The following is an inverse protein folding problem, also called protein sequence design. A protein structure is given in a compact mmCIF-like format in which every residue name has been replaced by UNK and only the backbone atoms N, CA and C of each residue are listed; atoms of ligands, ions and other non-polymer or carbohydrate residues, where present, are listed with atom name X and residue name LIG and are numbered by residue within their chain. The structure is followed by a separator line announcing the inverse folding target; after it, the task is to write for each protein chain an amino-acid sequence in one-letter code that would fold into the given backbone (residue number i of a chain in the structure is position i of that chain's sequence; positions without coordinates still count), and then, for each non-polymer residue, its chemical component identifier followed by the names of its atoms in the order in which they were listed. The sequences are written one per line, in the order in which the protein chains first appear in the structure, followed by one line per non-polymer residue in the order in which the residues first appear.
data_IF_844901035653
#
_entry.id   IF_844901035653
#
_cell.length_a   1.000
_cell.length_b   1.000
_cell.length_c   1.000
_cell.angle_alpha   90.00
_cell.angle_beta   90.00
_cell.angle_gamma   90.00
#
_symmetry.space_group_name_H-M   'P 1'
#
loop_
_entity.id
_entity.type
_entity.pdbx_description
1 polymer ?
#
# COMPACT_ATOMS: atom_id res chain seq x y z
N UNK A 1 11.44 -18.83 31.22
CA UNK A 1 11.10 -19.36 29.76
C UNK A 1 9.96 -18.56 28.95
N UNK A 2 8.81 -18.24 29.27
CA UNK A 2 8.31 -17.56 28.70
C UNK A 2 8.74 -15.98 28.14
N UNK A 3 8.88 -15.07 29.66
CA UNK A 3 9.46 -14.03 28.99
C UNK A 3 10.29 -13.90 28.03
N UNK A 4 11.21 -14.69 28.02
CA UNK A 4 11.89 -14.81 26.95
C UNK A 4 11.38 -14.55 25.74
N UNK A 5 10.91 -15.78 25.45
CA UNK A 5 10.04 -16.26 23.95
C UNK A 5 9.07 -15.34 23.53
N UNK A 6 8.39 -14.14 24.56
CA UNK A 6 7.80 -12.93 24.81
C UNK A 6 8.65 -11.97 23.96
N UNK A 7 10.20 -11.52 24.37
CA UNK A 7 11.35 -10.53 24.14
C UNK A 7 11.74 -11.32 22.49
N UNK A 8 11.78 -12.27 22.36
CA UNK A 8 12.41 -12.89 20.92
C UNK A 8 11.33 -12.57 19.83
N UNK A 9 10.18 -12.64 20.35
CA UNK A 9 8.93 -12.07 19.59
C UNK A 9 9.09 -11.07 19.13
N UNK A 10 9.04 -10.01 19.90
CA UNK A 10 9.03 -8.10 19.85
C UNK A 10 10.12 -7.93 19.23
N UNK A 11 11.58 -8.51 19.37
CA UNK A 11 12.61 -8.01 18.58
C UNK A 11 12.26 -8.54 17.08
N UNK A 12 12.10 -9.63 17.11
CA UNK A 12 11.44 -9.90 15.66
C UNK A 12 10.43 -8.98 14.57
N UNK A 13 9.25 -8.85 15.80
CA UNK A 13 8.89 -8.10 15.01
C UNK A 13 9.40 -6.65 14.53
N UNK A 14 10.12 -5.87 15.58
CA UNK A 14 10.55 -4.47 15.37
C UNK A 14 11.66 -4.72 14.31
N UNK A 15 12.48 -5.52 14.31
CA UNK A 15 13.25 -5.90 12.82
C UNK A 15 12.56 -5.84 11.69
N UNK A 16 11.53 -6.46 11.74
CA UNK A 16 10.37 -6.31 10.67
C UNK A 16 10.46 -5.15 10.16
N UNK A 17 9.77 -4.11 11.19
CA UNK A 17 9.14 -2.90 11.33
C UNK A 17 10.20 -2.15 10.81
N UNK A 18 11.79 -2.27 11.03
CA UNK A 18 12.77 -1.35 11.01
C UNK A 18 13.17 -1.55 9.20
N UNK A 19 13.04 -2.54 8.97
CA UNK A 19 13.32 -2.90 7.09
C UNK A 19 12.27 -2.36 7.00
N UNK A 20 11.18 -2.58 6.63
CA UNK A 20 10.27 -1.91 5.80
C UNK A 20 9.75 -0.42 6.51
N UNK A 21 10.45 0.36 7.33
CA UNK A 21 10.54 1.98 7.42
C UNK A 21 11.92 2.09 6.48
N UNK A 22 12.83 1.62 6.30
CA UNK A 22 13.73 1.50 5.05
C UNK A 22 13.13 1.89 3.85
N UNK A 23 12.39 0.84 3.38
CA UNK A 23 11.70 0.48 2.27
C UNK A 23 10.91 1.70 2.06
N UNK A 24 9.70 1.86 2.95
CA UNK A 24 9.21 3.17 2.83
C UNK A 24 9.61 4.65 3.11
N UNK A 25 10.97 4.83 2.86
CA UNK A 25 11.30 6.54 3.30
C UNK A 25 12.46 6.30 1.84
N UNK A 26 12.74 4.96 1.17
CA UNK A 26 13.41 4.58 -0.05
C UNK A 26 12.17 5.26 -1.10
N UNK A 27 11.11 4.58 -1.38
CA UNK A 27 9.88 5.52 -2.11
C UNK A 27 10.03 6.62 -2.32
N UNK A 28 9.54 7.46 -1.27
CA UNK A 28 9.45 8.94 -1.80
C UNK A 28 10.62 9.58 -1.90
N UNK A 29 11.69 9.01 -1.10
CA UNK A 29 13.09 9.85 -1.69
C UNK A 29 13.34 9.85 -3.19
N UNK A 30 13.08 8.25 -3.85
CA UNK A 30 13.66 8.07 -4.94
C UNK A 30 12.51 9.12 -5.79
N UNK A 31 11.14 9.27 -5.66
CA UNK A 31 10.17 9.72 -6.96
C UNK A 31 10.11 11.11 -6.66
N UNK A 32 10.56 11.66 -5.18
CA UNK A 32 10.89 13.12 -5.40
C UNK A 32 12.26 13.52 -5.90
N UNK A 33 13.44 12.68 -5.84
CA UNK A 33 14.60 13.42 -6.68
C UNK A 33 14.72 13.30 -8.03
N UNK A 34 13.74 12.07 -8.46
CA UNK A 34 13.93 11.80 -9.98
C UNK A 34 13.15 13.56 -11.01
N UNK A 35 12.02 14.14 -9.93
CA UNK A 35 11.57 15.40 -10.71
C UNK A 35 12.69 15.83 -10.22
N UNK A 36 13.69 16.41 -9.25
CA UNK A 36 14.08 17.41 -8.56
C UNK A 36 15.21 17.68 -9.47
N UNK A 37 15.96 16.64 -9.51
CA UNK A 37 17.27 16.33 -10.65
C UNK A 37 16.79 17.14 -11.83
N UNK A 38 15.61 16.61 -12.58
CA UNK A 38 15.30 17.03 -13.79
C UNK A 38 14.77 18.45 -13.74
N UNK A 39 14.30 18.96 -13.29
CA UNK A 39 14.35 20.37 -12.85
C UNK A 39 15.44 21.44 -12.71
N UNK A 40 15.88 20.62 -11.59
CA UNK A 40 17.41 21.80 -12.32
C UNK A 40 18.28 21.40 -13.13
N UNK A 41 18.34 20.11 -14.10
CA UNK A 41 18.58 20.64 -15.46
C UNK A 41 18.75 20.88 -16.36
N UNK A 42 16.86 20.96 -16.19
CA UNK A 42 15.79 21.86 -16.83
C UNK A 42 16.22 23.27 -16.78
N UNK A 43 16.42 23.94 -15.37
CA UNK A 43 16.61 25.36 -15.79
C UNK A 43 18.55 25.60 -15.77
N UNK A 44 19.44 24.73 -15.55
CA UNK A 44 20.36 25.15 -15.74
C UNK A 44 20.87 25.29 -17.47
N UNK A 45 20.21 24.07 -18.18
CA UNK A 45 20.24 23.99 -19.52
C UNK A 45 19.41 24.74 -20.81
N UNK A 46 18.40 25.58 -19.75
CA UNK A 46 17.31 26.10 -20.50
C UNK A 46 16.67 25.07 -21.25
N UNK A 47 16.31 23.94 -21.13
CA UNK A 47 15.75 23.05 -22.02
C UNK A 47 14.76 22.62 -20.87
N UNK A 48 13.05 22.96 -21.45
CA UNK A 48 11.79 22.87 -20.93
C UNK A 48 11.14 22.32 -22.39
N UNK A 49 11.21 20.91 -21.70
CA UNK A 49 10.37 19.97 -22.52
C UNK A 49 9.02 19.77 -21.87
N UNK A 50 7.80 20.10 -22.24
CA UNK A 50 6.59 20.04 -21.87
C UNK A 50 6.06 18.35 -21.64
N UNK A 51 6.64 17.66 -22.18
CA UNK A 51 6.06 16.33 -21.74
C UNK A 51 7.14 15.79 -21.17
N UNK A 52 8.50 15.67 -20.71
CA UNK A 52 9.07 15.46 -19.70
C UNK A 52 8.73 16.16 -18.02
N UNK A 53 8.22 17.60 -18.26
CA UNK A 53 7.56 18.02 -16.87
C UNK A 53 5.99 17.61 -16.74
N UNK A 54 5.51 17.28 -17.72
CA UNK A 54 4.06 16.65 -17.25
C UNK A 54 4.35 15.55 -16.80
N UNK A 55 5.43 14.15 -17.47
CA UNK A 55 5.25 12.97 -16.33
C UNK A 55 5.98 13.17 -15.06
N UNK A 56 7.15 14.75 -15.06
CA UNK A 56 7.90 14.59 -13.47
C UNK A 56 6.36 14.90 -12.50
N UNK A 57 5.58 15.37 -13.00
CA UNK A 57 4.46 16.33 -12.23
C UNK A 57 3.57 15.18 -11.88
N UNK A 58 3.11 14.03 -12.54
CA UNK A 58 2.21 13.20 -13.01
C UNK A 58 3.42 12.24 -11.57
N UNK A 59 4.25 12.19 -12.41
CA UNK A 59 5.20 10.75 -10.61
C UNK A 59 5.48 11.53 -9.80
N UNK A 60 5.49 13.02 -9.67
CA UNK A 60 5.39 13.68 -8.19
C UNK A 60 3.68 13.85 -7.42
N UNK A 61 2.85 13.60 -8.23
CA UNK A 61 1.54 13.63 -7.67
C UNK A 61 1.04 11.82 -7.37
N UNK A 62 1.60 10.96 -8.16
CA UNK A 62 1.18 9.47 -7.69
C UNK A 62 1.71 8.88 -6.70
N UNK A 63 3.36 9.84 -6.08
CA UNK A 63 4.17 9.45 -4.68
C UNK A 63 3.38 8.70 -4.12
N UNK A 64 1.94 9.35 -3.56
CA UNK A 64 1.79 9.06 -2.40
C UNK A 64 0.89 7.92 -2.11
N UNK A 65 -0.05 7.47 -3.54
CA UNK A 65 -0.31 6.34 -3.98
C UNK A 65 0.57 5.13 -3.94
N UNK A 66 1.78 5.49 -4.53
CA UNK A 66 2.41 4.22 -4.24
C UNK A 66 3.23 4.00 -3.14
N UNK A 67 3.52 4.96 -2.13
CA UNK A 67 3.98 4.66 -1.03
C UNK A 67 2.95 3.86 0.13
N UNK A 68 1.57 4.46 -0.17
CA UNK A 68 -0.01 3.43 0.58
C UNK A 68 0.58 1.73 -0.09
N UNK A 69 0.53 1.96 -1.53
CA UNK A 69 0.48 0.58 -1.64
C UNK A 69 1.83 -0.53 -1.46
N UNK A 70 2.93 0.07 -1.14
CA UNK A 70 4.63 -0.22 -0.89
C UNK A 70 4.20 -0.45 1.07
N UNK A 71 3.69 0.48 1.73
CA UNK A 71 3.52 0.07 3.01
C UNK A 71 2.50 -0.66 3.57
N UNK A 72 1.75 -1.14 2.77
CA UNK A 72 0.40 -2.23 2.64
C UNK A 72 1.10 -3.50 2.40
N UNK A 73 2.14 -3.39 1.10
CA UNK A 73 2.68 -4.75 0.55
C UNK A 73 4.39 -5.35 1.55
N UNK A 74 4.90 -4.19 2.31
CA UNK A 74 5.93 -4.93 2.95
C UNK A 74 4.76 -4.73 4.12
N UNK A 75 4.45 -4.40 4.87
CA UNK A 75 4.12 -4.73 6.50
C UNK A 75 3.50 -5.97 6.50
N UNK A 76 3.97 -6.91 6.91
CA UNK A 76 2.87 -8.12 7.32
C UNK A 76 1.89 -7.93 8.20
N UNK A 77 1.63 -7.03 9.17
CA UNK A 77 0.44 -7.32 9.67
C UNK A 77 -0.53 -6.08 8.69
N UNK A 78 0.04 -5.67 8.24
CA UNK A 78 -1.46 -5.07 6.93
C UNK A 78 -1.95 -5.90 6.03
N UNK A 79 -0.69 -6.14 5.21
CA UNK A 79 -1.65 -7.47 4.19
C UNK A 79 -1.99 -8.16 4.99
N UNK A 80 -1.59 -8.98 6.12
CA UNK A 80 -2.90 -10.10 7.41
C UNK A 80 -4.92 -9.17 7.19
N UNK A 81 -4.19 -7.59 7.98
CA UNK A 81 -5.69 -7.33 8.23
C UNK A 81 -6.92 -6.88 6.70
N UNK A 82 -5.66 -6.50 5.30
CA UNK A 82 -6.32 -6.37 4.25
C UNK A 82 -6.68 -7.57 3.17
N UNK A 83 -6.04 -8.82 3.66
CA UNK A 83 -6.76 -10.11 3.52
C UNK A 83 -7.59 -10.64 3.64
N UNK A 84 -8.02 -10.54 5.38
CA UNK A 84 -8.74 -10.51 6.14
C UNK A 84 -10.27 -9.99 6.16
N UNK A 85 -9.86 -8.35 5.30
CA UNK A 85 -10.96 -7.79 5.39
C UNK A 85 -11.63 -8.58 4.06
N UNK A 86 -10.83 -8.24 2.56
CA UNK A 86 -11.35 -9.01 1.74
C UNK A 86 -11.88 -9.95 1.49
N UNK A 87 -11.57 -11.02 2.41
CA UNK A 87 -12.15 -12.36 2.51
C UNK A 87 -13.16 -12.13 3.92
N UNK A 88 -13.84 -11.42 4.63
CA UNK A 88 -14.87 -11.18 5.36
C UNK A 88 -15.73 -10.41 4.00
N UNK A 89 -15.03 -9.51 3.05
CA UNK A 89 -16.58 -8.89 2.50
C UNK A 89 -16.65 -10.04 1.78
N UNK A 90 -16.06 -11.41 0.70
CA UNK A 90 -16.65 -12.05 0.02
C UNK A 90 -17.42 -12.86 0.93
N UNK A 91 -17.17 -12.97 2.09
CA UNK A 91 -18.48 -14.14 2.95
C UNK A 91 -20.05 -13.09 3.20
N UNK A 92 -19.99 -12.06 3.25
CA UNK A 92 -20.88 -11.21 3.44
C UNK A 92 -21.84 -11.44 1.78
N UNK A 93 -21.36 -11.09 1.29
CA UNK A 93 -21.76 -10.89 0.06
C UNK A 93 -22.28 -12.14 -0.78
N UNK A 94 -21.91 -13.43 -0.07
CA UNK A 94 -22.23 -15.07 -0.28
C UNK A 94 -23.29 -15.27 0.44
N UNK A 95 -23.10 -15.01 1.61
CA UNK A 95 -24.15 -14.89 3.01
C UNK A 95 -25.73 -13.78 2.30
N UNK A 96 -25.40 -12.87 1.53
CA UNK A 96 -26.83 -11.83 1.42
C UNK A 96 -27.55 -12.44 0.13
N UNK A 97 -27.04 -13.28 -1.02
CA UNK A 97 -27.36 -14.08 -1.64
C UNK A 97 -28.34 -15.34 -1.48
N UNK A 98 -27.42 -16.12 -0.33
CA UNK A 98 -27.99 -17.22 -0.05
C UNK A 98 -29.55 -16.65 0.98
N UNK A 99 -29.57 -15.73 1.48
CA UNK A 99 -30.51 -15.55 2.52
C UNK A 99 -31.68 -14.64 1.28
N UNK A 100 -31.51 -14.45 0.45
CA UNK A 100 -32.54 -13.91 -0.86
C UNK A 100 -32.96 -15.18 -1.61
N UNK A 101 -32.34 -16.22 -2.33
CA UNK A 101 -32.94 -17.49 -2.26
C UNK A 101 -33.91 -18.45 -1.12
N UNK A 102 -33.35 -18.09 0.24
CA UNK A 102 -33.52 -19.01 0.75
C UNK A 102 -35.15 -18.26 0.74
N UNK A 103 -35.16 -16.91 1.28
CA UNK A 103 -36.75 -16.09 1.17
C UNK A 103 -37.73 -16.21 0.23
N UNK A 104 -37.24 -16.22 -0.92
CA UNK A 104 -37.70 -16.23 -2.32
C UNK A 104 -38.48 -17.59 -2.28
N UNK A 105 -37.69 -18.84 -2.16
CA UNK A 105 -38.76 -20.08 -2.03
C UNK A 105 -39.34 -20.63 -1.06
N UNK A 106 -39.44 -19.39 0.06
CA UNK A 106 -40.88 -19.62 1.26
C UNK A 106 -41.59 -18.77 0.74
N UNK A 107 -41.65 -17.70 -0.09
CA UNK A 107 -42.64 -16.70 -0.15
C UNK A 107 -43.54 -17.63 -1.34
N UNK A 108 -43.00 -18.43 -2.49
CA UNK A 108 -43.52 -18.87 -3.48
C UNK A 108 -44.45 -20.39 -2.88
N UNK A 109 -43.67 -21.30 -2.06
CA UNK A 109 -44.11 -21.86 -1.35
C UNK A 109 -45.78 -21.37 -0.41
#
# INVERSE_FOLDING_TARGET
MALNSLIEKTVQMQKQILMALFLQISVPLITLLIPLVYFFYSIIFNYYNQSLTNIAITCLSTHGFISTIVMIMVHRPYRRALFDMIRRTNKVEVREESLKTTVVVFVIN
#
